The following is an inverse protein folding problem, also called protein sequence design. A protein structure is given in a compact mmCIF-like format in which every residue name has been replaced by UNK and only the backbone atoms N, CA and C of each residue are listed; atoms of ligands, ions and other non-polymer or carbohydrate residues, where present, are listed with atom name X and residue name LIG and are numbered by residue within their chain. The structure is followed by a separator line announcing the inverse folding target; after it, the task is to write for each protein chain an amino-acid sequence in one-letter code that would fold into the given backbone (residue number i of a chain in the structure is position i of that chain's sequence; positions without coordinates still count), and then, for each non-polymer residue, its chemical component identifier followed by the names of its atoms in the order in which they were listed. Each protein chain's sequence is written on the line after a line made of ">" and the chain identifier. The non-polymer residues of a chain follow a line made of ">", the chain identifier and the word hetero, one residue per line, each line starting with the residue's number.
data_IF_375351374113
#
_entry.id   IF_375351374113
#
_cell.length_a   1.000
_cell.length_b   1.000
_cell.length_c   1.000
_cell.angle_alpha   90.00
_cell.angle_beta   90.00
_cell.angle_gamma   90.00
#
_symmetry.space_group_name_H-M   'P 1'
#
loop_
_entity.id
_entity.type
_entity.pdbx_description
1 polymer ?
#
# COMPACT_ATOMS: atom_id res chain seq x y z
N UNK A 1 3.68 -1.52 3.01
CA UNK A 1 5.11 -0.96 1.77
C UNK A 1 4.76 0.19 1.53
N UNK A 2 5.50 0.95 1.37
CA UNK A 2 5.04 2.52 0.78
C UNK A 2 5.81 2.47 -0.37
N UNK A 3 6.00 3.38 -1.03
CA UNK A 3 6.48 3.69 -2.27
C UNK A 3 6.50 5.56 -2.09
N UNK A 4 7.22 6.16 -1.63
CA UNK A 4 7.24 7.91 -1.73
C UNK A 4 7.88 7.92 -3.00
N UNK A 5 7.17 8.81 -3.64
CA UNK A 5 7.41 9.91 -4.98
C UNK A 5 7.94 11.15 -4.53
N UNK A 6 7.60 11.64 -3.52
CA UNK A 6 8.10 12.68 -2.78
C UNK A 6 9.12 12.85 -2.37
N UNK A 7 9.59 11.65 -1.45
CA UNK A 7 11.04 11.50 -1.01
C UNK A 7 12.08 10.45 -1.82
N UNK A 8 11.80 9.92 -2.87
CA UNK A 8 12.05 9.36 -3.47
C UNK A 8 12.96 7.63 -2.56
N UNK A 9 12.09 7.14 -2.05
CA UNK A 9 12.09 5.77 -1.39
C UNK A 9 11.14 4.83 -1.49
N UNK A 10 11.82 3.45 -1.71
CA UNK A 10 10.67 2.14 -0.86
C UNK A 10 11.01 1.73 -0.17
N UNK A 11 9.91 1.54 0.50
CA UNK A 11 9.77 0.58 1.67
C UNK A 11 9.41 -0.68 2.05
N UNK A 12 9.85 -1.73 1.93
CA UNK A 12 9.46 -2.77 2.54
C UNK A 12 9.25 -3.62 3.01
N UNK A 13 8.21 -4.05 3.78
CA UNK A 13 7.68 -4.51 4.88
C UNK A 13 8.09 -5.95 5.20
N UNK A 14 9.40 -6.66 5.32
CA UNK A 14 9.47 -7.65 5.65
C UNK A 14 8.73 -8.08 7.21
N UNK A 15 8.68 -9.64 7.24
CA UNK A 15 8.10 -9.79 8.55
C UNK A 15 8.91 -10.08 9.95
N UNK A 16 8.22 -10.07 10.48
CA UNK A 16 8.49 -10.05 12.26
C UNK A 16 9.78 -8.75 12.39
N UNK A 17 9.79 -7.88 12.31
CA UNK A 17 10.77 -6.58 12.38
C UNK A 17 10.60 -5.03 12.49
N UNK A 18 9.19 -5.21 13.37
CA UNK A 18 8.57 -4.46 13.47
C UNK A 18 8.01 -3.20 12.58
N UNK A 19 8.07 -3.86 11.40
CA UNK A 19 7.87 -3.12 9.89
C UNK A 19 6.45 -1.89 9.57
N UNK A 20 5.72 -2.55 10.84
CA UNK A 20 4.43 -1.71 10.87
C UNK A 20 4.23 -0.75 11.87
N UNK A 21 5.43 -0.45 12.67
CA UNK A 21 6.18 0.80 13.53
C UNK A 21 6.58 1.81 12.89
N UNK A 22 7.34 1.21 11.45
CA UNK A 22 7.83 1.89 10.92
C UNK A 22 7.34 2.41 9.57
N UNK A 23 6.33 1.47 8.74
CA UNK A 23 5.63 2.05 7.94
C UNK A 23 4.66 3.40 8.29
N UNK A 24 4.01 3.23 9.95
CA UNK A 24 3.14 4.17 10.38
C UNK A 24 3.62 5.69 10.71
N UNK A 25 5.41 5.65 11.17
CA UNK A 25 6.08 6.54 11.16
C UNK A 25 6.46 7.38 9.69
N UNK A 26 7.07 6.43 8.89
CA UNK A 26 7.25 6.76 7.23
C UNK A 26 5.94 7.75 6.55
N UNK A 27 4.69 7.28 7.17
CA UNK A 27 3.02 7.49 6.19
C UNK A 27 2.91 8.59 6.75
N UNK A 28 3.59 9.59 7.69
CA UNK A 28 3.45 10.71 8.41
C UNK A 28 3.98 11.77 7.48
N UNK A 29 5.60 11.16 6.90
CA UNK A 29 5.65 12.18 5.68
C UNK A 29 5.68 12.45 4.30
N UNK A 30 4.65 11.12 4.19
CA UNK A 30 3.82 10.83 2.69
C UNK A 30 3.44 12.05 1.99
N UNK A 31 3.83 12.39 0.47
CA UNK A 31 2.66 13.13 -0.14
C UNK A 31 1.38 12.34 -0.65
N UNK A 32 0.46 13.20 -1.38
CA UNK A 32 -0.69 12.74 -2.03
C UNK A 32 -0.32 11.94 -2.97
N UNK A 33 0.40 11.89 -3.79
CA UNK A 33 1.03 10.74 -4.54
C UNK A 33 1.51 9.46 -4.31
N UNK A 34 2.11 9.52 -3.09
CA UNK A 34 2.57 8.38 -2.46
C UNK A 34 1.99 7.38 -2.11
N UNK A 35 2.45 6.09 -2.63
CA UNK A 35 1.94 4.92 -2.57
C UNK A 35 1.64 4.02 -1.32
N UNK A 36 0.49 3.94 -0.47
CA UNK A 36 0.36 3.09 0.88
C UNK A 36 -0.36 2.11 0.84
N UNK A 37 -0.04 0.84 1.13
CA UNK A 37 -0.59 -0.41 1.27
C UNK A 37 -1.79 -0.30 2.32
N UNK A 38 -2.97 -0.95 2.70
CA UNK A 38 -3.51 -0.84 3.33
C UNK A 38 -3.15 -1.95 4.48
N UNK A 39 -3.04 -1.10 5.93
CA UNK A 39 -3.06 -2.02 7.23
C UNK A 39 -4.29 -2.58 8.00
N UNK A 40 -4.34 -3.11 8.58
CA UNK A 40 -5.15 -3.89 9.41
C UNK A 40 -6.08 -2.54 9.95
N UNK A 41 -7.66 -2.76 10.22
CA UNK A 41 -8.45 -1.78 10.74
C UNK A 41 -7.80 -1.28 11.82
N UNK A 42 -7.09 -1.91 12.37
CA UNK A 42 -6.98 -1.07 14.20
C UNK A 42 -5.84 0.13 13.87
N UNK A 43 -4.59 -0.46 13.22
CA UNK A 43 -3.70 0.41 12.73
C UNK A 43 -3.87 1.43 11.79
N UNK A 44 -5.00 1.39 11.14
CA UNK A 44 -5.60 2.07 9.96
C UNK A 44 -6.23 3.69 10.71
N UNK A 45 -6.95 3.10 12.07
CA UNK A 45 -7.61 4.20 12.80
C UNK A 45 -6.81 4.57 13.46
N UNK A 46 -5.65 4.07 14.10
CA UNK A 46 -4.60 4.64 15.12
C UNK A 46 -3.91 5.60 14.06
N UNK A 47 -3.49 5.66 12.62
CA UNK A 47 -2.92 6.58 11.57
C UNK A 47 -3.84 7.73 11.40
N UNK A 48 -5.20 7.83 11.48
CA UNK A 48 -6.70 8.58 11.58
C UNK A 48 -6.41 9.18 12.49
N UNK A 49 -6.42 8.69 13.83
CA UNK A 49 -6.26 9.54 14.45
C UNK A 49 -4.93 10.60 15.14
N UNK A 50 -4.01 9.96 14.65
CA UNK A 50 -2.88 10.81 15.12
C UNK A 50 -2.58 11.78 13.37
N UNK A 51 -3.35 11.99 12.65
CA UNK A 51 -3.49 12.47 11.22
C UNK A 51 -2.37 12.40 10.53
N UNK A 52 -1.81 11.15 10.58
CA UNK A 52 -0.93 10.20 9.65
C UNK A 52 -1.94 9.79 8.39
N UNK A 53 -0.91 9.87 6.93
CA UNK A 53 -1.74 9.27 6.47
C UNK A 53 -2.33 7.24 6.16
N UNK A 54 -3.18 7.48 5.77
CA UNK A 54 -3.69 6.31 5.57
C UNK A 54 -3.28 5.75 4.24
N UNK A 55 -4.00 4.34 3.54
CA UNK A 55 -3.92 3.51 2.76
C UNK A 55 -4.49 5.03 1.07
N UNK A 56 -3.49 4.67 0.59
CA UNK A 56 -3.89 4.97 -0.82
C UNK A 56 -3.18 5.14 -1.82
N UNK A 57 -3.45 5.20 -3.25
CA UNK A 57 -2.86 4.85 -4.86
C UNK A 57 -2.57 3.34 -4.68
N UNK A 58 -2.49 2.26 -3.87
CA UNK A 58 -1.88 1.17 -3.83
C UNK A 58 -2.76 0.16 -5.09
N UNK A 59 -3.98 0.43 -5.76
CA UNK A 59 -4.39 -0.56 -6.95
C UNK A 59 -4.01 -0.05 -7.86
N UNK A 60 -4.31 -0.58 -8.72
CA UNK A 60 -3.38 -0.61 -10.36
C UNK A 60 -4.31 0.23 -10.75
N UNK A 61 -3.74 1.16 -12.29
CA UNK A 61 -4.72 1.84 -13.14
C UNK A 61 -5.34 0.57 -13.84
N UNK A 62 -6.73 1.01 -14.50
CA UNK A 62 -7.72 -0.03 -15.22
C UNK A 62 -7.07 -0.33 -16.20
N UNK A 63 -5.99 0.50 -16.80
CA UNK A 63 -5.28 0.41 -18.00
C UNK A 63 -4.48 -0.77 -18.03
N UNK A 64 -3.96 -0.76 -16.87
CA UNK A 64 -3.03 -2.13 -17.24
C UNK A 64 -3.37 -3.85 -16.34
N UNK A 65 -4.73 -3.65 -16.74
CA UNK A 65 -5.42 -4.73 -16.35
C UNK A 65 -5.52 -5.60 -17.30
N UNK A 66 -4.86 -6.80 -17.59
CA UNK A 66 -5.04 -8.06 -18.61
C UNK A 66 -6.61 -8.62 -18.57
N UNK A 67 -6.89 -9.62 -19.70
CA UNK A 67 -8.16 -10.40 -19.55
C UNK A 67 -8.43 -11.13 -18.60
N UNK A 68 -6.96 -11.12 -17.92
CA UNK A 68 -7.22 -12.39 -16.73
C UNK A 68 -7.33 -11.69 -15.83
N UNK A 69 -6.86 -10.57 -15.06
CA UNK A 69 -7.16 -9.85 -14.19
C UNK A 69 -8.99 -9.36 -14.21
N UNK A 70 -9.36 -9.34 -15.18
CA UNK A 70 -10.71 -8.41 -15.46
C UNK A 70 -11.46 -9.66 -15.28
N UNK A 71 -11.02 -10.55 -16.14
CA UNK A 71 -12.22 -12.23 -15.02
C UNK A 71 -11.84 -11.97 -13.60
N UNK A 72 -10.86 -11.96 -13.03
CA UNK A 72 -10.33 -11.53 -11.62
C UNK A 72 -11.60 -10.75 -10.82
N UNK A 73 -11.43 -9.92 -11.69
CA UNK A 73 -12.14 -8.33 -11.21
C UNK A 73 -13.45 -8.75 -11.24
N UNK A 74 -14.14 -9.44 -11.83
CA UNK A 74 -16.05 -9.77 -11.99
C UNK A 74 -16.10 -11.06 -11.45
N UNK A 75 -15.20 -12.22 -11.20
CA UNK A 75 -15.16 -12.85 -10.42
C UNK A 75 -15.21 -12.69 -8.69
N UNK A 76 -14.45 -12.28 -8.31
CA UNK A 76 -14.14 -11.66 -6.45
C UNK A 76 -14.38 -10.54 -6.35
N UNK A 77 -14.36 -9.98 -7.61
CA UNK A 77 -15.13 -8.23 -7.39
C UNK A 77 -13.83 -7.42 -6.30
N UNK A 78 -12.61 -8.00 -6.78
CA UNK A 78 -11.56 -7.47 -5.71
C UNK A 78 -10.78 -6.41 -6.96
N UNK A 79 -9.99 -5.38 -6.61
CA UNK A 79 -9.28 -4.87 -7.67
C UNK A 79 -7.94 -5.10 -7.03
N UNK A 80 -6.98 -5.86 -8.36
CA UNK A 80 -5.63 -5.56 -8.16
C UNK A 80 -4.71 -4.72 -7.59
N UNK A 81 -3.52 -4.64 -6.89
CA UNK A 81 -2.64 -3.72 -6.71
C UNK A 81 -1.62 -4.60 -5.81
N UNK A 82 -0.97 -2.84 -5.08
CA UNK A 82 -0.06 -3.23 -4.21
C UNK A 82 -0.19 -3.75 -2.69
N UNK A 83 0.31 -4.59 -2.55
CA UNK A 83 -0.52 -5.54 -1.11
C UNK A 83 0.68 -5.19 0.37
N UNK A 84 0.33 -6.00 1.33
CA UNK A 84 1.67 -6.19 2.63
C UNK A 84 2.32 -7.84 2.25
N UNK A 85 3.53 -7.38 2.39
CA UNK A 85 4.55 -8.31 2.26
C UNK A 85 4.89 -9.02 0.43
N UNK A 86 4.63 -8.25 -0.19
CA UNK A 86 5.05 -8.31 -2.04
C UNK A 86 6.40 -8.64 -2.02
N UNK A 87 6.59 -9.27 -2.90
CA UNK A 87 8.11 -9.67 -3.17
C UNK A 87 8.86 -8.28 -4.13
N UNK A 88 10.69 -8.20 -3.42
CA UNK A 88 10.80 -6.85 -4.15
C UNK A 88 11.01 -7.01 -5.69
N UNK A 89 10.36 -8.76 -6.08
CA UNK A 89 10.43 -8.47 -7.52
C UNK A 89 9.30 -7.99 -8.13
N UNK A 90 8.29 -7.90 -7.84
CA UNK A 90 6.90 -7.13 -8.18
C UNK A 90 6.88 -5.82 -7.85
N UNK A 91 7.79 -4.99 -8.06
CA UNK A 91 7.59 -3.28 -7.24
C UNK A 91 8.40 -3.41 -8.38
#
# INVERSE_FOLDING_TARGET
>A
MIISHRHKFIFIKTAKTAGTSIEMALSSVCGPEDIITPLNKQEEKFKKERGFRGAQNYQYPIGDYTKMDWLRLLKHRKRIGFHQHISSYEI
#
